data_IF_758615191037
#
_entry.id   IF_758615191037
#
_cell.length_a   1.000
_cell.length_b   1.000
_cell.length_c   1.000
_cell.angle_alpha   90.00
_cell.angle_beta   90.00
_cell.angle_gamma   90.00
#
_symmetry.space_group_name_H-M   'P 1'
#
loop_
_entity.id
_entity.type
_entity.pdbx_description
1 polymer ?
#
# COMPACT_ATOMS: atom_id res chain seq x y z
N UNK A 1 -10.43 37.16 -39.70
CA UNK A 1 -9.30 37.29 -38.67
C UNK A 1 -9.55 37.62 -37.37
N UNK A 2 -11.02 37.59 -37.06
CA UNK A 2 -10.49 37.40 -35.26
C UNK A 2 -10.72 35.74 -34.85
N UNK A 3 -10.89 34.66 -35.43
CA UNK A 3 -11.05 33.42 -35.02
C UNK A 3 -9.74 33.09 -34.87
N UNK A 4 -8.80 33.38 -35.87
CA UNK A 4 -6.89 33.30 -35.32
C UNK A 4 -6.14 33.60 -34.55
N UNK A 5 -6.73 34.73 -33.83
CA UNK A 5 -6.73 35.65 -32.32
C UNK A 5 -6.85 34.75 -31.02
N UNK A 6 -8.01 34.56 -30.99
CA UNK A 6 -8.83 33.57 -29.94
C UNK A 6 -7.51 32.17 -30.21
N UNK A 7 -7.35 31.77 -31.17
CA UNK A 7 -6.73 30.46 -31.33
C UNK A 7 -5.36 30.57 -30.81
N UNK A 8 -4.60 32.14 -31.11
CA UNK A 8 -3.36 32.10 -30.78
C UNK A 8 -3.00 32.30 -29.57
N UNK A 9 -4.14 33.16 -28.83
CA UNK A 9 -4.17 33.11 -27.22
C UNK A 9 -4.32 31.77 -26.73
N UNK A 10 -5.50 30.90 -27.25
CA UNK A 10 -5.38 29.77 -26.73
C UNK A 10 -4.47 28.59 -26.99
N UNK A 11 -3.71 29.08 -27.31
CA UNK A 11 -2.34 28.26 -27.50
C UNK A 11 -1.31 28.69 -26.59
N UNK A 12 -1.21 29.90 -26.20
CA UNK A 12 -0.31 30.71 -25.36
C UNK A 12 -0.39 30.16 -23.85
N UNK A 13 -2.09 30.03 -23.86
CA UNK A 13 -2.24 29.90 -22.46
C UNK A 13 -1.76 28.46 -22.39
N UNK A 14 -2.10 27.44 -23.11
CA UNK A 14 -1.92 26.01 -23.20
C UNK A 14 -0.34 25.55 -23.36
N UNK A 15 0.52 26.36 -23.68
CA UNK A 15 1.95 26.46 -23.54
C UNK A 15 2.52 27.23 -22.33
N UNK A 16 1.58 27.91 -21.19
CA UNK A 16 1.79 28.33 -19.84
C UNK A 16 2.34 27.01 -19.23
N UNK A 17 3.06 26.66 -19.18
CA UNK A 17 3.40 25.59 -17.73
C UNK A 17 3.75 26.16 -16.94
N UNK A 18 3.16 26.79 -15.78
CA UNK A 18 3.26 27.48 -14.38
C UNK A 18 2.27 27.73 -13.48
N UNK A 19 0.55 27.46 -14.21
CA UNK A 19 -0.57 27.95 -13.26
C UNK A 19 -0.83 27.00 -12.39
N UNK A 20 0.12 25.98 -12.36
CA UNK A 20 -0.24 25.14 -11.45
C UNK A 20 1.29 24.29 -10.55
N UNK A 21 1.46 25.24 -9.86
CA UNK A 21 2.38 24.88 -8.39
C UNK A 21 2.10 24.86 -7.57
N UNK A 22 2.56 23.73 -6.43
CA UNK A 22 2.09 23.52 -4.93
C UNK A 22 2.81 24.96 -4.32
N UNK A 23 1.80 25.66 -3.82
CA UNK A 23 2.40 27.16 -3.14
C UNK A 23 3.11 26.72 -1.45
N UNK A 24 2.77 25.06 -0.94
CA UNK A 24 3.61 24.26 0.05
C UNK A 24 4.15 23.26 -0.10
N UNK A 25 3.90 22.10 -0.95
CA UNK A 25 4.19 21.58 -1.28
C UNK A 25 5.63 21.24 -2.06
N UNK A 26 7.30 20.81 -1.83
CA UNK A 26 7.82 20.97 -2.43
C UNK A 26 8.18 19.91 -3.55
N UNK A 27 8.00 20.08 -4.80
CA UNK A 27 7.72 18.73 -5.99
C UNK A 27 9.68 19.05 -6.47
N UNK A 28 10.28 19.76 -6.36
CA UNK A 28 11.60 20.09 -6.75
C UNK A 28 12.63 18.77 -5.98
N UNK A 29 11.98 18.46 -4.97
CA UNK A 29 12.81 18.10 -3.88
C UNK A 29 12.04 16.86 -2.98
N UNK A 30 11.64 16.19 -4.42
CA UNK A 30 10.58 14.75 -3.72
C UNK A 30 11.48 13.59 -3.24
N UNK A 31 11.37 12.93 -2.27
CA UNK A 31 11.88 11.63 -2.54
C UNK A 31 10.98 10.84 -2.51
N UNK A 32 11.70 9.59 -3.39
CA UNK A 32 10.72 8.55 -3.99
C UNK A 32 11.45 7.17 -3.47
N UNK A 33 10.16 6.50 -3.33
CA UNK A 33 10.04 5.02 -2.29
C UNK A 33 10.24 4.12 -3.66
N UNK A 34 11.36 3.06 -4.02
CA UNK A 34 11.32 2.30 -5.09
C UNK A 34 11.41 0.71 -4.38
N UNK A 35 9.72 -0.13 -4.54
CA UNK A 35 9.62 -1.52 -3.95
C UNK A 35 10.24 -2.52 -5.26
N UNK A 36 10.25 -3.62 -5.27
CA UNK A 36 9.76 -4.67 -6.23
C UNK A 36 9.16 -4.49 -7.37
N UNK A 37 9.77 -4.51 -8.59
CA UNK A 37 8.65 -4.40 -9.65
C UNK A 37 7.91 -5.66 -9.65
N UNK A 38 6.38 -5.19 -10.21
CA UNK A 38 5.24 -6.16 -10.89
C UNK A 38 4.41 -6.88 -9.22
N UNK A 39 4.98 -5.42 -8.26
CA UNK A 39 4.20 -6.27 -6.94
C UNK A 39 3.14 -5.35 -6.56
N UNK A 40 2.67 -4.16 -7.85
CA UNK A 40 1.54 -3.15 -6.98
C UNK A 40 2.33 -2.26 -5.78
N UNK A 41 3.70 -2.55 -5.87
CA UNK A 41 4.09 -1.41 -4.98
C UNK A 41 3.72 0.16 -4.77
N UNK A 42 2.93 0.61 -3.51
CA UNK A 42 2.38 1.51 -3.90
C UNK A 42 0.35 1.97 -4.13
N UNK A 43 0.05 0.58 -3.68
CA UNK A 43 -1.30 0.19 -4.08
C UNK A 43 -1.90 0.92 -3.08
N UNK A 44 -1.92 1.11 -1.71
CA UNK A 44 -1.84 1.84 -0.51
C UNK A 44 -1.01 2.43 -0.02
N UNK A 45 -0.94 3.64 0.80
CA UNK A 45 0.28 4.06 1.37
C UNK A 45 -0.29 4.85 2.61
N UNK A 46 0.57 4.73 3.75
CA UNK A 46 -0.09 5.26 5.30
C UNK A 46 0.95 6.06 5.67
N UNK A 47 1.11 6.91 6.36
CA UNK A 47 2.25 7.59 7.12
C UNK A 47 1.99 7.02 8.72
N UNK A 48 3.44 6.47 9.34
CA UNK A 48 2.64 5.76 10.37
C UNK A 48 4.51 6.16 11.38
N UNK A 49 4.37 5.94 13.00
CA UNK A 49 5.00 6.61 13.61
C UNK A 49 5.27 5.22 14.89
N UNK A 50 6.35 4.49 14.80
CA UNK A 50 6.80 4.04 15.69
C UNK A 50 7.80 4.13 16.40
N UNK A 51 7.88 4.70 17.80
CA UNK A 51 9.19 4.42 18.73
C UNK A 51 9.86 5.94 18.34
N UNK A 52 8.98 6.83 18.04
CA UNK A 52 9.61 8.37 17.62
C UNK A 52 10.19 8.07 16.08
N UNK A 53 10.13 7.11 15.67
CA UNK A 53 10.62 7.07 14.00
C UNK A 53 9.23 7.29 12.95
N UNK A 54 9.62 8.03 12.21
CA UNK A 54 8.53 8.01 11.01
C UNK A 54 8.87 7.53 10.17
N UNK A 55 7.63 6.36 9.28
CA UNK A 55 7.52 5.60 8.44
C UNK A 55 6.67 5.93 7.49
N UNK A 56 6.83 5.55 6.12
CA UNK A 56 5.90 5.51 5.42
C UNK A 56 5.87 4.02 4.79
N UNK A 57 4.28 3.83 5.37
CA UNK A 57 4.19 1.89 5.26
C UNK A 57 3.14 2.17 3.50
N UNK A 58 4.03 1.46 2.46
CA UNK A 58 3.58 0.99 1.45
C UNK A 58 3.31 -0.52 0.97
N UNK A 59 2.26 -0.54 0.76
CA UNK A 59 1.49 -1.88 0.05
C UNK A 59 1.68 -2.56 -1.27
N UNK A 60 2.10 -4.27 -1.16
CA UNK A 60 2.44 -4.47 -2.67
C UNK A 60 1.43 -5.93 -2.77
N UNK A 61 0.33 -5.69 -3.13
CA UNK A 61 -0.89 -7.04 -3.01
C UNK A 61 -0.50 -7.83 -3.75
N UNK A 62 0.61 -7.59 -4.97
CA UNK A 62 1.07 -8.32 -6.04
C UNK A 62 2.76 -8.88 -5.76
N UNK A 63 2.39 -9.10 -4.46
CA UNK A 63 4.15 -9.45 -3.52
C UNK A 63 4.14 -10.57 -3.75
N UNK A 64 5.44 -11.60 -3.69
CA UNK A 64 5.59 -13.03 -3.66
C UNK A 64 5.94 -13.21 -5.11
N UNK A 65 5.70 -14.88 -5.09
CA UNK A 65 6.83 -15.87 -5.75
C UNK A 65 5.27 -15.67 -7.26
N UNK A 66 6.01 -16.48 -8.28
CA UNK A 66 5.06 -16.58 -9.23
C UNK A 66 4.13 -17.43 -9.44
N UNK A 67 3.68 -18.18 -8.71
CA UNK A 67 2.84 -19.32 -8.32
C UNK A 67 2.17 -18.58 -7.09
N UNK A 68 2.14 -17.72 -6.99
CA UNK A 68 1.36 -17.00 -5.38
C UNK A 68 2.10 -15.96 -4.90
N UNK A 69 0.65 -14.91 -5.26
CA UNK A 69 0.68 -13.64 -5.70
C UNK A 69 0.04 -13.29 -3.90
N UNK A 70 0.66 -13.24 -2.59
CA UNK A 70 0.58 -13.17 -1.64
C UNK A 70 0.14 -11.64 -1.21
N UNK A 71 1.03 -10.86 -1.63
CA UNK A 71 0.92 -9.73 -1.03
C UNK A 71 1.75 -9.57 0.24
N UNK A 72 2.40 -8.14 0.61
CA UNK A 72 2.80 -8.00 1.59
C UNK A 72 2.88 -6.22 1.61
N UNK A 73 3.13 -5.73 2.98
CA UNK A 73 3.26 -4.51 3.01
C UNK A 73 4.96 -4.41 3.47
N UNK A 74 5.27 -3.04 3.32
CA UNK A 74 6.85 -2.87 3.10
C UNK A 74 6.86 -1.45 4.29
N UNK A 75 7.53 -0.94 5.41
CA UNK A 75 8.18 0.05 5.63
C UNK A 75 8.92 0.58 5.00
N UNK A 76 8.99 2.14 4.82
CA UNK A 76 10.09 3.15 4.22
C UNK A 76 10.55 4.25 5.47
N UNK A 77 11.76 3.85 5.84
CA UNK A 77 12.38 5.09 7.04
C UNK A 77 12.08 6.37 6.34
N UNK A 78 11.30 7.81 6.94
CA UNK A 78 11.30 8.77 6.43
C UNK A 78 12.65 9.95 7.13
N UNK A 79 13.34 9.53 8.55
CA UNK A 79 14.27 10.41 8.95
C UNK A 79 15.26 9.83 7.83
N UNK A 80 15.91 9.14 7.28
CA UNK A 80 17.32 9.17 6.74
C UNK A 80 17.00 9.36 5.39
N UNK A 81 17.29 11.37 5.23
CA UNK A 81 16.94 11.84 3.80
C UNK A 81 18.55 11.33 2.67
N UNK A 82 19.29 10.30 3.24
CA UNK A 82 20.29 9.62 1.93
C UNK A 82 20.24 8.38 1.86
N UNK A 83 18.87 7.77 2.04
CA UNK A 83 18.17 6.62 1.79
C UNK A 83 16.81 5.94 1.70
N UNK A 84 16.14 5.89 0.71
CA UNK A 84 14.96 5.33 0.46
C UNK A 84 14.66 4.11 0.53
N UNK A 85 15.23 3.51 1.67
CA UNK A 85 15.62 1.78 1.55
C UNK A 85 13.92 1.65 2.24
N UNK A 86 13.43 0.70 2.08
CA UNK A 86 12.42 0.12 2.06
C UNK A 86 12.04 -0.82 2.53
N UNK A 87 11.63 -1.88 3.98
CA UNK A 87 11.65 -3.03 4.11
C UNK A 87 10.58 -4.31 4.61
N UNK A 88 10.15 -4.98 3.66
CA UNK A 88 9.37 -5.64 3.92
C UNK A 88 8.95 -6.12 5.08
N UNK A 89 7.76 -6.66 5.69
CA UNK A 89 7.44 -6.34 6.82
C UNK A 89 7.10 -7.72 7.08
N UNK A 90 6.87 -8.65 6.30
CA UNK A 90 5.99 -10.33 6.36
C UNK A 90 5.14 -10.11 7.06
N UNK A 91 4.40 -9.35 7.17
CA UNK A 91 3.30 -9.36 8.28
C UNK A 91 2.27 -10.30 8.05
N UNK A 92 1.99 -10.50 6.99
CA UNK A 92 0.76 -11.72 5.86
C UNK A 92 0.92 -13.20 6.74
N UNK A 93 2.51 -13.10 6.49
CA UNK A 93 2.83 -14.62 6.86
C UNK A 93 2.66 -14.86 7.84
N UNK A 94 3.67 -13.90 8.99
CA UNK A 94 3.32 -13.93 10.34
C UNK A 94 1.97 -14.26 10.68
N UNK A 95 1.13 -13.24 10.39
CA UNK A 95 -0.25 -13.68 11.12
C UNK A 95 -1.13 -14.30 10.73
N UNK A 96 -1.18 -15.12 9.81
CA UNK A 96 -2.28 -15.59 8.54
C UNK A 96 -2.07 -17.16 8.83
N UNK A 97 -0.08 -17.21 9.12
CA UNK A 97 0.49 -18.86 8.63
C UNK A 97 -0.43 -20.04 9.12
N UNK A 98 -0.85 -19.50 10.42
CA UNK A 98 -2.01 -20.48 11.55
C UNK A 98 -3.27 -21.17 10.94
N UNK A 99 -3.94 -20.26 10.33
CA UNK A 99 -5.58 -20.12 9.33
C UNK A 99 -5.89 -21.28 9.14
N UNK A 100 -5.12 -21.23 7.42
CA UNK A 100 -5.15 -22.33 6.45
C UNK A 100 -3.70 -22.23 5.80
N UNK A 101 -3.60 -23.98 5.52
CA UNK A 101 -2.40 -24.24 4.69
C UNK A 101 -2.27 -23.66 3.25
N UNK A 102 -3.36 -23.54 2.50
CA UNK A 102 -3.79 -22.69 1.27
C UNK A 102 -3.78 -21.10 0.99
N UNK A 103 -3.12 -20.59 1.38
CA UNK A 103 -2.88 -18.92 1.58
C UNK A 103 -2.02 -19.06 -0.02
N UNK A 104 -2.59 -19.00 -1.15
CA UNK A 104 -2.56 -18.54 -2.22
C UNK A 104 -2.79 -17.44 -2.65
N UNK A 105 -2.21 -16.88 -3.71
CA UNK A 105 -2.80 -14.95 -4.10
C UNK A 105 -3.84 -14.21 -3.54
N UNK A 106 -3.91 -14.12 -2.14
CA UNK A 106 -4.84 -13.54 -1.30
C UNK A 106 -4.48 -12.34 -1.50
N UNK A 107 -3.78 -11.61 -2.12
CA UNK A 107 -3.77 -10.25 -2.14
C UNK A 107 -3.74 -9.11 -1.21
N UNK A 108 -2.42 -10.02 -0.06
CA UNK A 108 -2.99 -9.23 1.34
C UNK A 108 -1.78 -7.44 0.83
N UNK A 109 -2.60 -6.65 1.53
CA UNK A 109 -2.34 -5.20 1.16
C UNK A 109 -3.17 -4.37 0.68
N UNK A 110 -4.30 -4.79 0.00
CA UNK A 110 -5.15 -3.83 -1.16
C UNK A 110 -6.20 -3.22 -0.27
N UNK A 111 -6.15 -3.45 1.13
CA UNK A 111 -6.49 -1.91 2.72
C UNK A 111 -5.42 -2.26 3.49
N UNK A 112 -5.52 -0.78 3.64
CA UNK A 112 -4.39 -0.71 4.64
C UNK A 112 -4.87 1.06 5.26
N UNK A 113 -5.12 0.89 6.65
CA UNK A 113 -5.86 1.93 7.49
C UNK A 113 -5.29 2.05 8.63
N UNK A 114 -5.64 2.83 9.58
CA UNK A 114 -4.67 3.73 10.91
C UNK A 114 -6.01 2.97 11.35
N UNK A 115 -5.52 2.08 12.49
CA UNK A 115 -6.30 1.51 14.24
C UNK A 115 -5.62 2.92 15.05
N UNK A 116 -6.63 2.74 16.33
CA UNK A 116 -5.88 3.31 17.50
C UNK A 116 -5.12 2.60 18.08
N UNK A 117 -4.65 1.68 17.56
CA UNK A 117 -3.56 0.80 18.51
C UNK A 117 -2.04 0.10 17.62
N UNK A 118 -2.29 1.52 16.41
CA UNK A 118 -1.22 0.83 15.01
C UNK A 118 -2.47 0.65 13.68
N UNK A 119 -1.88 -0.13 13.39
CA UNK A 119 -2.97 -0.14 11.45
C UNK A 119 -3.87 -1.31 11.10
N UNK A 120 -4.57 -1.65 10.61
CA UNK A 120 -5.13 -2.58 9.90
C UNK A 120 -4.99 -3.17 8.25
N UNK A 121 -4.71 -4.62 8.22
CA UNK A 121 -4.65 -4.79 6.77
C UNK A 121 -5.17 -6.26 6.54
N UNK A 122 -5.97 -5.95 5.06
CA UNK A 122 -7.13 -6.92 4.55
C UNK A 122 -5.96 -7.46 3.53
N UNK A 123 -6.53 -9.16 3.25
CA UNK A 123 -6.67 -9.84 1.89
C UNK A 123 -7.85 -10.27 1.46
N UNK A 124 -8.56 -9.71 0.44
CA UNK A 124 -10.17 -10.07 0.15
C UNK A 124 -10.68 -10.91 -0.52
N UNK A 125 -9.26 -11.40 -1.38
CA UNK A 125 -9.37 -13.24 -2.03
C UNK A 125 -8.84 -13.82 -1.16
N UNK A 126 -8.77 -13.44 0.26
CA UNK A 126 -8.64 -14.87 1.07
C UNK A 126 -9.72 -15.50 1.10
N UNK A 127 -9.39 -16.86 1.08
CA UNK A 127 -10.22 -17.46 0.69
C UNK A 127 -10.21 -19.08 1.62
N UNK A 128 -11.73 -19.42 2.19
CA UNK A 128 -11.39 -20.58 3.42
C UNK A 128 -12.00 -21.94 2.38
N UNK A 129 -11.46 -22.80 2.62
CA UNK A 129 -12.37 -23.69 2.51
C UNK A 129 -13.36 -24.71 3.61
N UNK A 130 -14.58 -24.70 2.90
CA UNK A 130 -15.49 -25.53 3.99
C UNK A 130 -15.83 -26.56 3.12
N UNK A 131 -15.58 -28.03 3.37
CA UNK A 131 -15.63 -28.93 2.88
C UNK A 131 -14.74 -29.14 1.50
N UNK A 132 -15.93 -29.08 0.58
CA UNK A 132 -15.17 -29.91 -0.83
C UNK A 132 -15.68 -28.18 -1.60
N UNK A 133 -16.20 -27.03 -0.63
CA UNK A 133 -16.25 -25.72 -1.30
C UNK A 133 -15.20 -24.64 -1.12
N UNK A 134 -14.44 -23.77 -1.38
CA UNK A 134 -13.96 -22.61 -1.56
C UNK A 134 -14.86 -21.25 -1.37
N UNK A 135 -14.57 -20.60 -0.76
CA UNK A 135 -15.44 -19.48 -0.40
C UNK A 135 -14.07 -18.24 -0.27
N UNK A 136 -14.52 -17.17 -0.74
CA UNK A 136 -13.39 -15.86 -0.63
C UNK A 136 -14.04 -14.83 0.15
N UNK A 137 -13.93 -15.04 1.54
CA UNK A 137 -14.56 -14.24 2.77
C UNK A 137 -13.66 -12.93 3.19
N UNK A 138 -12.31 -13.00 2.55
CA UNK A 138 -10.92 -12.18 2.93
C UNK A 138 -11.06 -12.32 4.37
N UNK A 139 -9.64 -11.85 4.87
CA UNK A 139 -9.11 -11.64 5.92
C UNK A 139 -8.78 -10.14 6.52
N UNK A 140 -8.72 -9.78 7.74
CA UNK A 140 -7.91 -8.68 8.00
C UNK A 140 -6.93 -8.90 9.43
N UNK A 141 -6.09 -8.55 9.48
CA UNK A 141 -5.35 -8.60 10.74
C UNK A 141 -4.81 -7.20 11.09
N UNK A 142 -5.14 -6.73 12.49
CA UNK A 142 -4.73 -5.55 13.09
C UNK A 142 -2.44 -5.44 13.32
N UNK A 143 -1.91 -4.81 13.16
CA UNK A 143 -0.59 -4.54 13.17
C UNK A 143 -0.34 -3.74 14.56
N UNK A 144 0.18 -3.77 15.59
CA UNK A 144 0.80 -2.40 16.50
C UNK A 144 1.32 -1.60 15.84
N UNK A 145 1.09 -0.98 16.45
CA UNK A 145 2.56 0.44 16.47
C UNK A 145 3.85 -0.04 16.22
N UNK A 146 4.37 -1.22 16.89
CA UNK A 146 5.36 -1.70 16.38
C UNK A 146 6.00 -2.80 15.47
N UNK A 147 4.86 -2.77 14.53
CA UNK A 147 4.73 -3.79 13.73
C UNK A 147 4.54 -5.29 14.06
N UNK A 148 3.71 -5.73 14.84
CA UNK A 148 3.29 -6.66 15.91
C UNK A 148 2.14 -7.28 15.76
N UNK A 149 1.81 -8.33 14.67
CA UNK A 149 0.45 -8.63 14.58
C UNK A 149 -0.34 -8.73 15.96
N UNK A 150 -1.63 -8.50 16.22
CA UNK A 150 -2.16 -7.82 16.92
C UNK A 150 -3.66 -9.19 17.84
N UNK A 151 -4.12 -9.22 16.10
CA UNK A 151 -5.58 -9.88 16.48
C UNK A 151 -5.96 -10.06 14.66
N UNK A 152 -6.64 -10.87 14.26
CA UNK A 152 -7.34 -11.25 13.50
C UNK A 152 -8.91 -11.17 12.63
N UNK A 153 -9.00 -10.49 12.01
CA UNK A 153 -10.71 -10.33 11.50
C UNK A 153 -11.23 -11.10 10.71
N UNK A 154 -12.12 -12.26 10.64
CA UNK A 154 -12.14 -12.71 9.17
C UNK A 154 -14.09 -12.84 9.45
N UNK A 155 -14.54 -11.39 8.43
CA UNK A 155 -15.75 -10.93 8.30
C UNK A 155 -16.65 -12.22 8.31
N UNK A 156 -16.75 -13.20 7.71
CA UNK A 156 -17.60 -14.73 7.29
C UNK A 156 -17.62 -15.67 8.06
N UNK A 157 -16.26 -15.36 8.81
CA UNK A 157 -16.54 -16.82 9.64
C UNK A 157 -17.21 -16.94 11.00
N UNK A 158 -18.25 -17.21 10.78
CA UNK A 158 -19.29 -17.50 12.14
C UNK A 158 -19.49 -18.82 12.74
#
# INVERSE_FOLDING_TARGET
>A
MALNRFSFVLYLFILWKGLSDSFNINVKQARIFKGPKKSQFGYKVLQHEAEGQKWLLVSAPRDGIAKSKNGDIYRCNISNKRSSNCMKLNSGEAALKNISDDMKNTHFGMTLTRNSQGFMVCAPLWSQKCGSSIYNTGICTNISSTFQPSGITAPTAQ
#
